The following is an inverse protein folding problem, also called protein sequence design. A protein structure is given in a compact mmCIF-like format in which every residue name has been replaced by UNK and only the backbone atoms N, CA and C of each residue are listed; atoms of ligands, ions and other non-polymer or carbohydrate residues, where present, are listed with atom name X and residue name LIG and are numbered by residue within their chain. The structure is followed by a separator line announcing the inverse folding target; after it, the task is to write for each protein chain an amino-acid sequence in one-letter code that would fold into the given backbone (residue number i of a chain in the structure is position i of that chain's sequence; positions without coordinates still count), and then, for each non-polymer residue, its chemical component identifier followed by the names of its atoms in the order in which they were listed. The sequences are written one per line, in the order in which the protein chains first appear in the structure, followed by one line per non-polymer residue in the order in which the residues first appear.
data_IF_888794003215
#
_entry.id   IF_888794003215
#
_cell.length_a   1.000
_cell.length_b   1.000
_cell.length_c   1.000
_cell.angle_alpha   90.00
_cell.angle_beta   90.00
_cell.angle_gamma   90.00
#
_symmetry.space_group_name_H-M   'P 1'
#
loop_
_entity.id
_entity.type
_entity.pdbx_description
1 polymer ?
#
# COMPACT_ATOMS: atom_id res chain seq x y z
N UNK A 1 11.57 -10.68 50.80
CA UNK A 1 11.75 -9.63 49.39
C UNK A 1 12.11 -9.82 47.86
N UNK A 2 12.30 -10.91 47.73
CA UNK A 2 12.91 -11.63 46.82
C UNK A 2 11.87 -11.79 45.35
N UNK A 3 10.68 -12.33 45.12
CA UNK A 3 9.94 -12.48 44.70
C UNK A 3 9.21 -11.55 43.23
N UNK A 4 9.61 -9.94 44.20
CA UNK A 4 9.11 -9.23 43.31
C UNK A 4 10.12 -8.51 42.52
N UNK A 5 11.53 -8.48 42.87
CA UNK A 5 12.66 -8.22 42.09
C UNK A 5 12.51 -9.16 40.35
N UNK A 6 12.19 -10.40 40.57
CA UNK A 6 11.97 -11.40 39.64
C UNK A 6 11.05 -11.11 38.64
N UNK A 7 9.81 -10.70 38.89
CA UNK A 7 8.43 -10.15 38.24
C UNK A 7 8.99 -8.56 37.98
N UNK A 8 9.37 -7.69 38.19
CA UNK A 8 9.91 -6.31 37.38
C UNK A 8 11.07 -6.53 36.85
N UNK A 9 11.98 -7.76 36.85
CA UNK A 9 12.92 -8.10 35.76
C UNK A 9 11.91 -8.58 34.40
N UNK A 10 11.83 -9.84 34.50
CA UNK A 10 10.70 -10.06 33.52
C UNK A 10 9.48 -9.01 32.96
N UNK A 11 9.09 -8.17 33.11
CA UNK A 11 8.20 -7.67 33.32
C UNK A 11 9.13 -6.53 32.10
N UNK A 12 10.35 -5.55 32.55
CA UNK A 12 11.58 -5.02 31.87
C UNK A 12 11.39 -5.69 30.74
N UNK A 13 12.10 -6.81 31.03
CA UNK A 13 12.77 -8.11 29.83
C UNK A 13 11.58 -7.98 28.54
N UNK A 14 10.28 -8.27 28.78
CA UNK A 14 8.92 -8.08 28.11
C UNK A 14 9.13 -6.65 27.30
N UNK A 15 8.80 -5.28 28.44
CA UNK A 15 9.15 -4.11 27.16
C UNK A 15 10.47 -4.10 26.54
N UNK A 16 11.66 -4.81 26.37
CA UNK A 16 12.74 -4.34 26.00
C UNK A 16 12.79 -4.89 24.59
N UNK A 17 12.00 -6.41 24.70
CA UNK A 17 11.93 -7.51 23.78
C UNK A 17 10.86 -6.61 22.72
N UNK A 18 9.89 -5.69 23.25
CA UNK A 18 8.47 -5.10 22.98
C UNK A 18 9.26 -4.27 22.08
N UNK A 19 10.81 -3.12 22.54
CA UNK A 19 10.67 -2.38 22.10
C UNK A 19 11.82 -2.60 21.14
N UNK A 20 12.82 -3.69 21.13
CA UNK A 20 13.36 -4.03 20.00
C UNK A 20 12.59 -4.67 18.68
N UNK A 21 11.42 -4.87 18.56
CA UNK A 21 10.98 -5.05 17.45
C UNK A 21 9.92 -4.08 16.81
N UNK A 22 10.08 -3.01 17.79
CA UNK A 22 9.49 -1.74 16.92
C UNK A 22 10.20 -0.85 16.44
N UNK A 23 10.67 -1.33 15.64
CA UNK A 23 10.78 -0.47 14.09
C UNK A 23 9.40 -0.26 13.69
N UNK A 24 8.63 0.23 14.10
CA UNK A 24 7.04 0.61 13.73
C UNK A 24 6.86 0.84 12.28
N UNK A 25 6.85 -0.41 11.65
CA UNK A 25 6.53 -0.82 10.30
C UNK A 25 5.69 0.22 10.06
N UNK A 26 5.86 1.14 9.50
CA UNK A 26 4.35 1.89 8.84
C UNK A 26 3.77 1.10 8.25
N UNK A 27 2.36 1.56 9.19
CA UNK A 27 1.14 0.49 8.51
C UNK A 27 0.63 0.99 6.98
N UNK A 28 0.89 -0.20 6.16
CA UNK A 28 0.21 0.12 4.99
C UNK A 28 -1.19 0.63 5.04
N UNK A 29 -0.78 1.63 4.42
CA UNK A 29 -2.10 2.86 3.54
C UNK A 29 -2.05 2.96 2.58
N UNK A 30 -3.22 3.74 2.10
CA UNK A 30 -3.61 4.59 0.94
C UNK A 30 -2.34 5.25 1.08
N UNK A 31 -2.10 6.26 1.54
CA UNK A 31 -1.02 7.55 0.83
C UNK A 31 0.14 6.37 0.97
N UNK A 32 0.60 5.84 1.51
CA UNK A 32 1.97 4.93 1.37
C UNK A 32 2.24 4.16 -0.16
N UNK A 33 0.39 3.65 0.15
CA UNK A 33 0.75 3.56 -1.63
C UNK A 33 0.57 4.23 -2.44
N UNK A 34 -0.16 5.51 -2.50
CA UNK A 34 0.25 6.91 -3.58
C UNK A 34 1.49 7.16 -3.98
N UNK A 35 2.10 7.15 -1.91
CA UNK A 35 3.48 7.48 -2.39
C UNK A 35 4.78 6.66 -3.09
N UNK A 36 4.73 5.54 -2.92
CA UNK A 36 5.46 4.47 -3.66
C UNK A 36 4.97 4.54 -4.65
N UNK A 37 3.93 4.35 -5.55
CA UNK A 37 3.98 4.38 -6.77
C UNK A 37 4.32 6.00 -7.54
N UNK A 38 3.95 6.76 -6.66
CA UNK A 38 4.21 8.56 -7.29
C UNK A 38 5.60 8.64 -7.40
N UNK A 39 6.81 7.89 -6.48
CA UNK A 39 7.96 7.99 -6.42
C UNK A 39 8.49 7.03 -7.60
N UNK A 40 7.78 6.12 -7.99
CA UNK A 40 8.38 4.87 -9.02
C UNK A 40 8.03 5.57 -10.50
N UNK A 41 6.83 6.58 -10.65
CA UNK A 41 6.45 6.92 -12.11
C UNK A 41 7.05 7.73 -12.16
N UNK A 42 7.54 8.70 -11.02
CA UNK A 42 7.87 10.24 -10.98
C UNK A 42 6.98 10.86 -11.32
N UNK A 43 5.21 10.58 -10.80
CA UNK A 43 4.15 11.25 -11.32
C UNK A 43 3.78 12.05 -9.86
N UNK A 44 3.47 13.07 -9.71
CA UNK A 44 3.19 13.49 -8.41
C UNK A 44 1.70 13.26 -7.93
N UNK A 45 1.52 12.91 -6.62
CA UNK A 45 0.74 12.35 -6.02
C UNK A 45 -0.88 12.91 -6.24
N UNK A 46 -0.75 14.36 -6.45
CA UNK A 46 -1.75 15.26 -7.13
C UNK A 46 -2.99 15.08 -8.30
N UNK A 47 -1.39 14.49 -9.29
CA UNK A 47 -1.70 14.08 -10.37
C UNK A 47 -2.57 12.01 -10.77
N UNK A 48 -1.84 11.90 -9.90
CA UNK A 48 -2.21 10.37 -9.15
C UNK A 48 -4.08 10.34 -8.77
N UNK A 49 -4.32 11.46 -8.13
CA UNK A 49 -5.52 11.75 -7.68
C UNK A 49 -6.54 12.49 -8.37
N UNK A 50 -6.21 12.88 -9.35
CA UNK A 50 -6.66 13.94 -10.44
C UNK A 50 -7.27 13.31 -11.63
N UNK A 51 -8.38 13.79 -12.13
CA UNK A 51 -8.65 13.34 -13.35
C UNK A 51 -8.18 13.42 -15.01
N UNK A 52 -6.40 13.60 -14.98
CA UNK A 52 -6.02 13.53 -15.75
C UNK A 52 -5.61 11.90 -16.55
N UNK A 53 -5.98 12.17 -17.92
CA UNK A 53 -6.72 10.94 -18.90
C UNK A 53 -5.28 10.53 -19.85
N UNK A 54 -4.19 11.84 -19.36
CA UNK A 54 -2.58 10.77 -19.36
C UNK A 54 -2.31 9.55 -19.24
N UNK A 55 -1.96 8.93 -20.28
CA UNK A 55 -1.86 6.98 -20.40
C UNK A 55 -1.06 6.72 -19.24
N UNK A 56 0.48 7.60 -19.30
CA UNK A 56 1.09 7.35 -17.74
C UNK A 56 0.31 7.73 -16.10
N UNK A 57 -0.16 8.50 -16.31
CA UNK A 57 -0.68 8.95 -15.15
C UNK A 57 -2.26 8.22 -14.74
N UNK A 58 -3.13 7.56 -15.56
CA UNK A 58 -4.01 6.93 -15.20
C UNK A 58 -3.54 5.52 -15.13
N UNK A 59 -2.02 4.58 -15.45
CA UNK A 59 -1.80 3.35 -15.24
C UNK A 59 -1.18 3.90 -13.93
N UNK A 60 -0.68 4.54 -13.56
CA UNK A 60 -0.11 5.02 -12.07
C UNK A 60 -1.15 4.78 -11.08
N UNK A 61 -2.54 5.66 -11.31
CA UNK A 61 -3.62 5.58 -10.54
C UNK A 61 -4.32 4.24 -10.77
N UNK A 62 -4.64 3.56 -12.25
CA UNK A 62 -5.01 2.22 -11.88
C UNK A 62 -4.21 1.17 -10.94
N UNK A 63 -3.16 1.45 -10.88
CA UNK A 63 -2.17 0.18 -10.08
C UNK A 63 -2.34 0.45 -8.58
N UNK A 64 -2.37 1.98 -8.06
CA UNK A 64 -2.77 2.13 -6.97
C UNK A 64 -4.29 1.68 -6.62
N UNK A 65 -5.31 1.72 -7.55
CA UNK A 65 -6.49 1.44 -7.08
C UNK A 65 -7.00 -0.27 -7.12
N UNK A 66 -6.10 -1.15 -7.74
CA UNK A 66 -5.67 -2.50 -7.80
C UNK A 66 -5.05 -3.06 -6.47
N UNK A 67 -3.72 -1.99 -5.94
CA UNK A 67 -3.02 -2.18 -4.77
C UNK A 67 -3.49 -2.06 -3.54
N UNK A 68 -4.60 -0.74 -3.57
CA UNK A 68 -5.29 -1.04 -2.39
C UNK A 68 -6.17 -2.10 -2.37
N UNK A 69 -7.16 -2.59 -3.71
CA UNK A 69 -7.77 -3.99 -3.05
C UNK A 69 -6.73 -5.01 -2.85
N UNK A 70 -6.06 -5.47 -2.94
CA UNK A 70 -5.31 -6.58 -2.85
C UNK A 70 -4.51 -6.42 -1.70
N UNK A 71 -3.90 -5.21 -1.31
CA UNK A 71 -3.14 -4.92 0.06
C UNK A 71 -4.10 -4.82 1.30
N UNK A 72 -4.75 -4.03 1.04
CA UNK A 72 -5.56 -3.38 2.27
C UNK A 72 -7.23 -4.34 1.60
N UNK A 73 -7.46 -5.04 1.02
CA UNK A 73 -8.79 -5.58 1.05
C UNK A 73 -9.70 -4.34 1.10
N UNK A 74 -9.98 -3.36 0.47
CA UNK A 74 -11.04 -2.52 0.61
C UNK A 74 -11.66 -3.05 0.07
N UNK A 75 -13.64 -2.11 0.17
CA UNK A 75 -14.75 -2.77 -0.71
C UNK A 75 -14.27 -1.15 -1.60
N UNK A 76 -14.80 -2.06 -3.00
CA UNK A 76 -15.09 -0.71 -4.06
C UNK A 76 -15.46 0.13 -4.06
N UNK A 77 -16.24 0.43 -3.23
CA UNK A 77 -17.39 2.03 -2.56
C UNK A 77 -16.13 2.82 -2.05
N UNK A 78 -15.09 1.83 -0.73
CA UNK A 78 -14.17 2.33 -0.09
C UNK A 78 -13.10 3.03 -1.21
N UNK A 79 -12.70 2.11 -2.06
CA UNK A 79 -11.47 2.72 -3.21
C UNK A 79 -12.21 3.67 -4.32
N UNK A 80 -13.72 3.73 -4.46
CA UNK A 80 -14.39 4.59 -5.34
C UNK A 80 -14.06 6.25 -4.61
N UNK A 81 -14.69 6.19 -3.23
CA UNK A 81 -14.43 7.76 -2.36
C UNK A 81 -12.82 7.74 -2.82
N UNK A 82 -11.94 7.26 -2.48
CA UNK A 82 -10.20 7.47 -2.47
C UNK A 82 -9.95 8.10 -3.65
N UNK A 83 -10.46 7.83 -4.65
CA UNK A 83 -10.05 8.34 -6.44
C UNK A 83 -11.25 8.93 -7.18
N UNK A 84 -12.33 9.36 -6.07
CA UNK A 84 -13.36 10.16 -6.91
C UNK A 84 -14.07 9.08 -8.15
N UNK A 85 -14.16 8.27 -7.92
CA UNK A 85 -14.65 7.16 -9.22
C UNK A 85 -15.80 6.04 -8.46
N UNK A 86 -16.71 6.40 -9.24
CA UNK A 86 -17.60 5.05 -9.30
C UNK A 86 -17.62 3.28 -9.50
N UNK A 87 -18.05 2.66 -8.69
CA UNK A 87 -17.89 1.04 -8.28
C UNK A 87 -17.29 0.51 -9.76
N UNK A 88 -18.00 0.95 -10.59
CA UNK A 88 -17.82 0.10 -12.05
C UNK A 88 -16.91 0.43 -12.56
N UNK A 89 -16.18 1.79 -12.64
CA UNK A 89 -14.86 1.94 -12.89
C UNK A 89 -14.10 1.08 -11.88
N UNK A 90 -14.25 1.29 -10.52
CA UNK A 90 -13.05 0.35 -9.50
C UNK A 90 -12.91 -1.01 -9.93
N UNK A 91 -14.11 -1.43 -10.95
CA UNK A 91 -14.16 -3.29 -11.11
C UNK A 91 -13.43 -3.37 -12.84
N UNK A 92 -13.80 -2.18 -13.31
CA UNK A 92 -13.28 -2.35 -14.78
C UNK A 92 -11.30 -1.95 -14.94
N UNK A 93 -10.89 -1.19 -13.94
CA UNK A 93 -9.40 -1.07 -13.57
C UNK A 93 -9.04 -1.89 -12.72
N UNK A 94 -9.44 -2.78 -11.78
CA UNK A 94 -9.05 -3.93 -11.53
C UNK A 94 -8.84 -4.96 -12.70
N UNK A 95 -9.97 -5.35 -13.55
CA UNK A 95 -9.57 -6.30 -14.62
C UNK A 95 -8.75 -5.68 -15.37
N UNK A 96 -9.03 -4.24 -15.99
CA UNK A 96 -7.74 -3.94 -16.70
C UNK A 96 -6.29 -4.23 -16.56
N UNK A 97 -6.13 -3.93 -15.22
CA UNK A 97 -4.64 -4.31 -14.37
C UNK A 97 -4.17 -5.85 -14.75
N UNK A 98 -5.52 -6.52 -14.07
CA UNK A 98 -5.25 -8.14 -14.58
C UNK A 98 -4.79 -8.75 -15.72
N UNK A 99 -5.39 -7.92 -16.86
CA UNK A 99 -5.37 -8.04 -18.01
C UNK A 99 -3.84 -7.86 -18.30
N UNK A 100 -3.25 -7.10 -17.81
CA UNK A 100 -1.86 -5.76 -18.74
C UNK A 100 -0.93 -6.42 -18.04
N UNK A 101 -0.92 -7.42 -16.68
CA UNK A 101 0.28 -8.00 -15.82
C UNK A 101 0.31 -9.52 -16.39
N UNK A 102 -0.59 -10.23 -17.17
CA UNK A 102 0.07 -11.31 -18.75
C UNK A 102 1.07 -11.16 -19.01
N UNK A 103 1.14 -9.94 -19.12
CA UNK A 103 2.57 -9.20 -19.31
C UNK A 103 3.88 -9.43 -18.74
N UNK A 104 4.82 -9.72 -18.77
CA UNK A 104 5.57 -9.78 -17.72
C UNK A 104 6.64 -8.78 -17.19
N UNK A 105 6.78 -7.76 -18.15
CA UNK A 105 7.27 -6.49 -17.98
C UNK A 105 6.51 -5.97 -16.60
N UNK A 106 5.26 -5.87 -17.06
CA UNK A 106 3.98 -5.16 -16.14
C UNK A 106 3.68 -5.66 -14.86
N UNK A 107 3.45 -7.20 -15.02
CA UNK A 107 4.54 -8.25 -13.56
C UNK A 107 5.22 -7.80 -12.56
N UNK A 108 6.45 -7.23 -13.45
CA UNK A 108 7.81 -7.26 -12.85
C UNK A 108 7.57 -5.72 -12.24
N UNK A 109 7.47 -5.23 -12.75
CA UNK A 109 6.81 -3.61 -12.50
C UNK A 109 5.69 -3.30 -11.09
N UNK A 110 4.68 -3.95 -11.18
CA UNK A 110 3.91 -3.63 -10.08
C UNK A 110 4.45 -4.55 -8.99
N UNK A 111 5.21 -5.69 -9.00
CA UNK A 111 5.96 -6.60 -7.64
C UNK A 111 7.04 -6.07 -7.65
N UNK A 112 7.88 -4.73 -8.02
CA UNK A 112 8.98 -3.83 -7.57
C UNK A 112 8.11 -2.63 -6.53
N UNK A 113 6.99 -2.41 -7.01
CA UNK A 113 6.66 -1.55 -5.95
C UNK A 113 5.71 -2.29 -4.84
N UNK A 114 5.07 -3.37 -4.99
CA UNK A 114 5.03 -4.47 -3.88
C UNK A 114 5.92 -4.41 -2.65
N UNK A 115 6.97 -4.94 -3.25
CA UNK A 115 8.39 -4.67 -2.44
C UNK A 115 8.71 -3.48 -2.18
N UNK A 116 8.99 -2.69 -2.44
CA UNK A 116 9.11 -1.05 -1.64
C UNK A 116 8.20 -0.87 -1.01
N UNK A 117 6.89 -1.35 -1.12
CA UNK A 117 5.90 -1.10 -0.04
C UNK A 117 6.05 -1.95 1.17
N UNK A 118 6.54 -3.32 1.05
CA UNK A 118 6.79 -3.92 2.36
C UNK A 118 8.29 -3.66 2.88
N UNK A 119 9.42 -3.31 1.96
CA UNK A 119 10.52 -2.90 2.63
C UNK A 119 10.81 -1.54 3.57
N UNK A 120 9.68 -1.44 4.47
CA UNK A 120 8.96 -0.29 5.39
C UNK A 120 10.00 -0.83 6.52
#
# INVERSE_FOLDING_TARGET
MKFLEGFQNKVEFIKSLLDQDVKTKEEINIDLIISKVSKFFGISKKEIKSKSRKLSVSWARHICVYLDKKLLNKSLNEIGRDFNMDHSSVIYIIRKVNEKMKNLEKKSEINSIINKIHEN
#
